data_IF_043614518540
#
_entry.id   IF_043614518540
#
_cell.length_a   1.000
_cell.length_b   1.000
_cell.length_c   1.000
_cell.angle_alpha   90.00
_cell.angle_beta   90.00
_cell.angle_gamma   90.00
#
_symmetry.space_group_name_H-M   'P 1'
#
loop_
_entity.id
_entity.type
_entity.pdbx_description
1 polymer ?
#
# COMPACT_ATOMS: atom_id res chain seq x y z
N UNK A 1 3.80 5.35 -0.50
CA UNK A 1 2.85 6.65 -1.15
C UNK A 1 3.05 7.97 -0.83
N UNK A 2 3.27 8.44 0.66
CA UNK A 2 3.40 10.22 0.32
C UNK A 2 4.40 10.81 -0.39
N UNK A 3 5.98 9.72 -0.73
CA UNK A 3 6.35 10.44 -1.37
C UNK A 3 6.89 10.57 -2.50
N UNK A 4 5.48 10.11 -3.16
CA UNK A 4 5.22 9.92 -4.55
C UNK A 4 4.33 10.75 -4.84
N UNK A 5 2.75 10.88 -3.96
CA UNK A 5 2.03 11.90 -4.08
C UNK A 5 2.29 13.53 -3.72
N UNK A 6 3.43 13.76 -2.67
CA UNK A 6 3.56 14.96 -2.71
C UNK A 6 4.78 15.86 -3.72
N UNK A 7 5.33 15.03 -4.66
CA UNK A 7 5.76 15.31 -5.58
C UNK A 7 5.78 15.51 -6.72
N UNK A 8 4.14 15.19 -7.17
CA UNK A 8 3.48 15.85 -8.31
C UNK A 8 3.17 16.95 -8.50
N UNK A 9 3.02 17.82 -9.48
CA UNK A 9 2.50 19.09 -9.19
C UNK A 9 1.03 19.01 -9.06
N UNK A 10 0.20 18.19 -9.54
CA UNK A 10 -0.94 18.19 -9.39
C UNK A 10 -1.67 18.00 -7.48
N UNK A 11 -0.59 17.85 -6.94
CA UNK A 11 -0.89 17.39 -5.55
C UNK A 11 -1.56 18.36 -4.51
N UNK A 12 -1.26 19.75 -4.53
CA UNK A 12 -2.07 20.80 -4.00
C UNK A 12 -3.92 20.61 -4.33
N UNK A 13 -3.85 19.88 -5.53
CA UNK A 13 -6.13 19.61 -5.75
C UNK A 13 -5.84 18.24 -5.62
N UNK A 14 -5.07 17.32 -5.71
CA UNK A 14 -5.28 15.86 -4.90
C UNK A 14 -5.51 15.75 -3.24
N UNK A 15 -4.46 16.72 -2.69
CA UNK A 15 -4.85 16.49 -1.31
C UNK A 15 -5.57 16.97 -0.73
N UNK A 16 -6.92 17.86 -1.31
CA UNK A 16 -7.98 18.28 -1.35
C UNK A 16 -9.26 17.62 -1.37
N UNK A 17 -8.61 16.56 -2.50
CA UNK A 17 -9.73 15.06 -2.65
C UNK A 17 -9.72 14.01 -1.67
N UNK A 18 -8.16 13.99 -0.68
CA UNK A 18 -7.43 12.91 -0.29
C UNK A 18 -8.26 12.98 0.74
N UNK A 19 -9.33 11.42 1.00
CA UNK A 19 -10.07 10.58 2.00
C UNK A 19 -9.46 10.28 3.32
N UNK A 20 -10.55 9.65 4.22
CA UNK A 20 -10.07 9.06 5.16
C UNK A 20 -9.33 7.95 4.53
N UNK A 21 -9.03 7.37 3.93
CA UNK A 21 -8.60 6.12 3.56
C UNK A 21 -6.89 6.61 3.03
N UNK A 22 -6.94 7.39 2.63
CA UNK A 22 -5.15 7.95 2.39
C UNK A 22 -5.00 8.31 3.56
N UNK A 23 -5.66 9.18 4.83
CA UNK A 23 -5.12 9.71 5.73
C UNK A 23 -4.47 8.48 6.71
N UNK A 24 -5.43 7.09 6.15
CA UNK A 24 -5.11 6.23 7.33
C UNK A 24 -4.22 5.23 6.55
N UNK A 25 -3.87 5.31 5.71
CA UNK A 25 -2.46 4.69 4.85
C UNK A 25 -1.79 5.53 4.69
N UNK A 26 -1.56 6.91 4.97
CA UNK A 26 -0.38 7.66 4.92
C UNK A 26 0.55 7.81 6.65
N UNK A 27 -0.84 7.45 7.55
CA UNK A 27 -0.53 7.80 9.17
C UNK A 27 0.76 7.20 9.46
N UNK A 28 0.98 5.86 8.82
CA UNK A 28 2.50 4.92 9.07
C UNK A 28 3.60 5.95 8.94
N UNK A 29 3.96 7.09 8.29
CA UNK A 29 5.02 8.02 7.73
C UNK A 29 4.80 9.49 8.62
N UNK A 30 4.29 9.21 9.55
CA UNK A 30 4.18 9.94 10.54
C UNK A 30 5.19 9.83 11.90
N UNK A 31 5.78 8.37 12.09
CA UNK A 31 6.51 7.62 12.63
C UNK A 31 8.13 8.46 12.49
N UNK A 32 8.64 8.12 13.66
CA UNK A 32 10.24 8.34 14.52
C UNK A 32 11.04 7.93 13.01
N UNK A 33 11.63 8.94 12.53
CA UNK A 33 12.66 8.57 11.13
C UNK A 33 13.94 7.53 11.36
N UNK A 34 14.05 7.88 12.76
CA UNK A 34 15.86 6.93 13.16
C UNK A 34 14.95 5.83 13.80
N UNK A 35 14.12 6.25 14.25
CA UNK A 35 13.61 4.49 15.14
C UNK A 35 13.46 3.75 13.62
N UNK A 36 12.28 4.19 12.56
CA UNK A 36 11.85 3.33 11.64
C UNK A 36 13.22 2.80 10.94
N UNK A 37 14.42 3.57 10.78
CA UNK A 37 15.65 3.30 10.27
C UNK A 37 16.05 2.53 10.48
N UNK A 38 16.45 1.89 11.92
CA UNK A 38 17.01 1.28 12.84
C UNK A 38 15.81 -0.42 12.85
N UNK A 39 14.84 -0.32 12.96
CA UNK A 39 13.51 -1.20 12.31
C UNK A 39 14.48 -1.86 10.74
N UNK A 40 13.92 -0.97 10.23
CA UNK A 40 14.60 -1.76 8.69
C UNK A 40 15.24 -2.27 8.46
N UNK A 41 16.96 -1.34 9.07
CA UNK A 41 18.27 -1.80 9.22
C UNK A 41 18.40 -3.48 9.83
N UNK A 42 17.78 -3.51 10.72
CA UNK A 42 17.86 -4.38 11.83
C UNK A 42 16.50 -6.21 11.10
N UNK A 43 15.74 -5.76 10.27
CA UNK A 43 15.05 -6.89 9.74
C UNK A 43 15.04 -6.58 7.92
N UNK A 44 16.46 -6.50 7.91
CA UNK A 44 16.84 -5.93 6.34
C UNK A 44 16.17 -6.68 5.49
N UNK A 45 16.79 -8.41 5.67
CA UNK A 45 16.42 -9.41 4.77
C UNK A 45 15.05 -9.59 4.64
N UNK A 46 14.42 -9.06 5.73
CA UNK A 46 12.63 -9.61 5.69
C UNK A 46 11.90 -8.34 5.34
N UNK A 47 12.54 -7.45 5.57
CA UNK A 47 11.73 -5.88 4.66
C UNK A 47 12.05 -5.99 3.42
N UNK A 48 13.05 -6.44 2.73
CA UNK A 48 13.22 -6.81 1.39
C UNK A 48 12.68 -7.70 0.78
N UNK A 49 12.32 -8.79 1.12
CA UNK A 49 11.28 -9.76 0.61
C UNK A 49 10.09 -9.57 0.89
N UNK A 50 9.70 -8.47 2.10
CA UNK A 50 8.46 -8.55 1.77
C UNK A 50 8.02 -7.39 0.87
N UNK A 51 8.91 -6.55 0.91
CA UNK A 51 8.76 -5.27 -0.61
C UNK A 51 9.02 -5.69 -1.95
N UNK A 52 9.51 -7.02 -2.00
CA UNK A 52 9.52 -7.55 -3.39
C UNK A 52 8.26 -8.49 -3.43
N UNK A 53 7.48 -9.14 -2.78
CA UNK A 53 6.65 -10.07 -2.36
C UNK A 53 5.24 -9.12 -2.76
N UNK A 54 5.69 -7.58 -2.53
CA UNK A 54 4.53 -6.67 -2.48
C UNK A 54 4.45 -5.93 -3.91
N UNK A 55 5.78 -5.47 -4.08
CA UNK A 55 5.87 -5.25 -5.57
C UNK A 55 5.00 -6.29 -6.95
N UNK A 56 5.45 -7.23 -6.80
CA UNK A 56 4.47 -7.96 -7.85
C UNK A 56 3.35 -8.55 -7.52
N UNK A 57 2.73 -8.53 -6.57
CA UNK A 57 1.28 -8.08 -6.66
C UNK A 57 0.66 -6.86 -7.07
N UNK A 58 1.52 -5.57 -6.90
CA UNK A 58 1.07 -4.71 -7.35
C UNK A 58 1.00 -4.95 -8.69
N UNK A 59 2.18 -5.39 -9.70
CA UNK A 59 2.33 -5.62 -11.05
C UNK A 59 1.06 -6.72 -11.28
N UNK A 60 0.35 -7.46 -10.86
CA UNK A 60 -0.48 -8.02 -10.78
C UNK A 60 -1.83 -7.49 -11.40
N UNK A 61 -2.08 -6.69 -10.07
CA UNK A 61 -3.13 -5.74 -10.03
C UNK A 61 -3.02 -4.34 -11.48
N UNK A 62 -1.96 -4.05 -11.55
CA UNK A 62 -1.51 -3.40 -12.77
C UNK A 62 -1.82 -4.18 -14.26
N UNK A 63 -1.55 -5.10 -14.01
CA UNK A 63 -1.81 -5.94 -15.23
C UNK A 63 -3.06 -6.34 -15.39
N UNK A 64 -4.08 -6.58 -14.30
CA UNK A 64 -5.67 -6.75 -14.43
C UNK A 64 -6.30 -5.65 -14.45
N UNK A 65 -5.56 -4.52 -14.06
CA UNK A 65 -6.45 -2.94 -14.68
C UNK A 65 -6.20 -2.72 -15.75
N UNK A 66 -4.82 -3.17 -16.40
CA UNK A 66 -4.54 -2.63 -17.65
C UNK A 66 -5.28 -3.51 -18.95
N UNK A 67 -5.52 -4.25 -18.21
CA UNK A 67 -6.04 -5.77 -19.21
C UNK A 67 -7.57 -5.24 -19.60
N UNK A 68 -7.94 -4.63 -18.27
CA UNK A 68 -9.74 -4.76 -17.86
C UNK A 68 -10.06 -6.18 -17.58
N UNK A 69 -9.45 -7.03 -17.26
CA UNK A 69 -9.47 -8.23 -17.28
C UNK A 69 -10.55 -8.24 -16.04
N UNK A 70 -11.39 -9.60 -16.64
CA UNK A 70 -12.98 -9.89 -15.68
C UNK A 70 -12.38 -10.53 -13.93
N UNK A 71 -10.91 -10.94 -14.43
CA UNK A 71 -11.07 -11.40 -12.73
C UNK A 71 -9.81 -10.69 -11.94
N UNK A 72 -10.25 -9.26 -12.19
CA UNK A 72 -10.06 -8.17 -11.24
C UNK A 72 -10.71 -8.21 -10.29
N UNK A 73 -12.26 -8.46 -10.47
CA UNK A 73 -12.92 -8.35 -9.13
C UNK A 73 -12.57 -9.63 -8.25
N UNK A 74 -12.66 -10.51 -9.08
CA UNK A 74 -12.11 -11.97 -7.91
C UNK A 74 -11.09 -11.50 -6.99
N UNK A 75 -9.94 -10.85 -7.91
CA UNK A 75 -8.83 -10.59 -6.65
C UNK A 75 -9.32 -9.50 -5.97
N UNK A 76 -9.89 -8.75 -6.36
CA UNK A 76 -10.20 -7.47 -5.04
C UNK A 76 -11.08 -8.54 -4.09
N UNK A 77 -12.10 -8.88 -4.27
CA UNK A 77 -13.18 -10.32 -3.40
C UNK A 77 -12.03 -11.08 -2.92
N UNK A 78 -10.74 -11.54 -2.99
CA UNK A 78 -10.01 -11.94 -2.13
C UNK A 78 -9.38 -11.59 -0.99
N UNK A 79 -8.72 -10.71 -1.70
CA UNK A 79 -8.07 -9.01 -0.39
C UNK A 79 -8.87 -8.89 0.28
N UNK A 80 -10.27 -8.81 0.08
CA UNK A 80 -11.55 -8.15 0.91
C UNK A 80 -11.85 -9.59 2.34
N UNK A 81 -11.66 -10.79 1.35
CA UNK A 81 -11.85 -11.99 2.62
C UNK A 81 -10.72 -12.05 3.10
N UNK A 82 -9.79 -12.00 3.12
CA UNK A 82 -8.49 -12.27 3.56
C UNK A 82 -8.24 -11.03 4.97
N UNK A 83 -8.75 -9.43 4.09
CA UNK A 83 -8.85 -8.70 5.70
C UNK A 83 -10.06 -9.57 6.45
N UNK A 84 -11.62 -9.33 6.26
CA UNK A 84 -12.31 -9.79 6.94
C UNK A 84 -12.17 -10.98 7.84
N UNK A 85 -11.38 -11.85 7.40
CA UNK A 85 -10.67 -13.34 8.20
C UNK A 85 -9.55 -12.47 9.29
N UNK A 86 -8.95 -11.69 8.87
CA UNK A 86 -7.79 -10.72 10.36
C UNK A 86 -8.76 -10.22 11.51
N UNK A 87 -10.28 -9.16 11.10
CA UNK A 87 -10.55 -9.02 11.68
C UNK A 87 -11.87 -9.81 12.85
N UNK A 88 -11.88 -11.07 12.07
CA UNK A 88 -12.94 -11.81 12.82
C UNK A 88 -12.00 -12.14 13.94
N UNK A 89 -10.30 -12.34 13.79
CA UNK A 89 -9.39 -13.17 14.48
C UNK A 89 -9.34 -11.99 15.58
N UNK A 90 -9.36 -11.01 16.02
CA UNK A 90 -8.71 -9.96 16.87
C UNK A 90 -9.60 -9.09 17.56
#
# INVERSE_FOLDING_TARGET
LVSVTTKDSSWEKMSRLAASGYRDLTRLALGNPEVNAHICLTNRQAVIHWIDEFSKELDRYRQLVGARDEHLEAALAEANKARQKWLDKT
#
